data_IF_360882175888
#
_entry.id   IF_360882175888
#
_cell.length_a   1.000
_cell.length_b   1.000
_cell.length_c   1.000
_cell.angle_alpha   90.00
_cell.angle_beta   90.00
_cell.angle_gamma   90.00
#
_symmetry.space_group_name_H-M   'P 1'
#
loop_
_entity.id
_entity.type
_entity.pdbx_description
1 polymer ?
#
# COMPACT_ATOMS: atom_id res chain seq x y z
N UNK A 1 3.55 -36.28 -34.73
CA UNK A 1 3.50 -36.94 -33.57
C UNK A 1 4.55 -35.66 -32.78
N UNK A 2 3.56 -35.11 -31.90
CA UNK A 2 3.94 -33.95 -31.02
C UNK A 2 5.22 -32.61 -31.07
N UNK A 3 5.13 -31.58 -31.23
CA UNK A 3 5.86 -30.90 -30.57
C UNK A 3 4.73 -29.44 -30.43
N UNK A 4 5.16 -29.11 -29.23
CA UNK A 4 4.13 -27.91 -28.27
C UNK A 4 4.61 -26.70 -28.97
N UNK A 5 4.13 -25.81 -29.31
CA UNK A 5 4.42 -24.41 -29.54
C UNK A 5 4.27 -23.47 -28.55
N UNK A 6 5.47 -23.25 -27.90
CA UNK A 6 5.45 -22.26 -26.96
C UNK A 6 4.76 -20.89 -27.24
N UNK A 7 4.11 -20.65 -26.64
CA UNK A 7 3.19 -19.49 -26.45
C UNK A 7 4.11 -18.27 -25.14
N UNK A 8 5.03 -18.20 -25.89
CA UNK A 8 6.07 -16.58 -25.43
C UNK A 8 5.91 -16.26 -26.43
N UNK A 9 5.36 -15.18 -26.92
CA UNK A 9 5.25 -14.06 -27.82
C UNK A 9 6.54 -13.28 -27.29
N UNK A 10 7.40 -13.31 -28.57
CA UNK A 10 8.93 -13.25 -28.76
C UNK A 10 8.57 -11.55 -28.55
N UNK A 11 8.31 -10.51 -27.95
CA UNK A 11 8.79 -8.92 -28.04
C UNK A 11 9.41 -9.13 -28.91
N UNK A 12 8.67 -8.55 -30.26
CA UNK A 12 9.57 -7.62 -31.46
C UNK A 12 10.63 -6.67 -31.05
N UNK A 13 11.55 -7.09 -31.43
CA UNK A 13 13.07 -5.75 -31.03
C UNK A 13 12.74 -4.43 -31.59
N UNK A 14 11.70 -4.16 -31.94
CA UNK A 14 10.71 -2.68 -31.89
C UNK A 14 9.84 -2.60 -30.34
N UNK A 15 9.02 -3.82 -30.35
CA UNK A 15 8.63 -3.29 -28.75
C UNK A 15 9.40 -3.16 -27.93
N UNK A 16 10.45 -4.23 -27.35
CA UNK A 16 11.52 -3.93 -26.79
C UNK A 16 12.26 -2.79 -26.99
N UNK A 17 12.34 -1.91 -28.41
CA UNK A 17 13.10 -0.54 -28.43
C UNK A 17 12.26 0.32 -27.58
N UNK A 18 10.84 -0.17 -28.10
CA UNK A 18 9.79 1.59 -27.74
C UNK A 18 9.57 1.16 -26.23
N UNK A 19 9.67 0.32 -25.53
CA UNK A 19 9.37 0.16 -23.92
C UNK A 19 10.88 0.69 -23.61
N UNK A 20 11.99 0.11 -24.17
CA UNK A 20 13.56 0.70 -23.79
C UNK A 20 13.29 2.28 -23.51
N UNK A 21 12.75 2.90 -25.12
CA UNK A 21 13.08 4.29 -25.89
C UNK A 21 11.50 5.13 -24.06
N UNK A 22 10.47 4.71 -23.92
CA UNK A 22 9.90 4.71 -22.63
C UNK A 22 10.55 4.89 -21.63
N UNK A 23 11.36 3.61 -21.24
CA UNK A 23 11.73 3.93 -19.94
C UNK A 23 12.94 4.49 -19.89
N UNK A 24 13.59 5.29 -21.28
CA UNK A 24 14.62 6.37 -21.02
C UNK A 24 13.75 7.80 -21.66
N UNK A 25 12.52 8.04 -21.29
CA UNK A 25 11.71 9.28 -20.79
C UNK A 25 12.31 9.33 -19.36
N UNK A 26 13.06 10.46 -19.06
CA UNK A 26 13.62 10.67 -17.76
C UNK A 26 12.28 11.38 -16.96
N UNK A 27 10.63 11.33 -17.03
CA UNK A 27 10.46 12.08 -16.16
C UNK A 27 9.32 10.61 -16.26
N UNK A 28 9.20 9.17 -16.62
CA UNK A 28 8.34 8.19 -16.07
C UNK A 28 8.77 7.46 -14.45
N UNK A 29 10.04 7.99 -15.07
CA UNK A 29 10.82 7.67 -13.17
C UNK A 29 10.68 8.17 -12.66
N UNK A 30 10.53 9.76 -12.60
CA UNK A 30 10.34 10.87 -11.75
C UNK A 30 9.11 10.71 -11.14
N UNK A 31 7.80 10.50 -12.28
CA UNK A 31 6.69 10.20 -11.89
C UNK A 31 6.12 9.51 -10.95
N UNK A 32 7.16 8.14 -11.12
CA UNK A 32 6.70 6.82 -10.20
C UNK A 32 7.29 7.26 -8.90
N UNK A 33 8.41 7.60 -8.82
CA UNK A 33 8.90 8.22 -7.71
C UNK A 33 8.42 9.11 -6.76
N UNK A 34 8.08 10.33 -7.57
CA UNK A 34 6.98 11.20 -6.86
C UNK A 34 5.72 10.77 -6.32
N UNK A 35 5.23 9.47 -7.06
CA UNK A 35 4.18 8.84 -6.56
C UNK A 35 3.85 7.81 -5.59
N UNK A 36 5.80 7.15 -5.27
CA UNK A 36 5.72 6.15 -3.91
C UNK A 36 5.84 7.22 -2.59
N UNK A 37 6.75 8.35 -2.99
CA UNK A 37 6.70 9.28 -2.04
C UNK A 37 5.43 9.44 -1.80
N UNK A 38 4.24 10.22 -2.54
CA UNK A 38 2.92 10.68 -1.96
C UNK A 38 2.14 9.54 -1.34
N UNK A 39 2.30 8.50 -1.91
CA UNK A 39 1.55 7.05 -1.34
C UNK A 39 1.63 7.27 0.08
N UNK A 40 3.15 6.89 0.48
CA UNK A 40 3.81 6.85 1.61
C UNK A 40 3.08 7.66 2.37
N UNK A 41 3.21 9.02 2.22
CA UNK A 41 2.67 10.40 3.08
C UNK A 41 1.66 10.40 3.37
N UNK A 42 0.65 9.75 2.43
CA UNK A 42 -0.58 9.82 2.56
C UNK A 42 -1.17 8.57 3.16
N UNK A 43 -0.71 7.56 2.79
CA UNK A 43 -0.85 6.50 4.14
C UNK A 43 -0.08 6.80 5.81
N UNK A 44 1.01 7.11 5.90
CA UNK A 44 1.53 7.65 7.05
C UNK A 44 0.42 8.69 7.95
N UNK A 45 0.05 9.46 7.02
CA UNK A 45 -1.33 10.47 7.14
C UNK A 45 -2.68 9.76 7.93
N UNK A 46 -2.82 8.67 6.62
CA UNK A 46 -4.09 8.17 7.35
C UNK A 46 -3.68 7.23 8.74
N UNK A 47 -2.67 6.77 8.78
CA UNK A 47 -2.58 5.39 9.97
C UNK A 47 -2.73 6.71 11.24
N UNK A 48 -2.08 8.13 11.26
CA UNK A 48 -1.80 8.80 12.50
C UNK A 48 -3.46 9.17 12.78
N UNK A 49 -4.25 9.78 11.62
CA UNK A 49 -5.45 9.32 11.62
C UNK A 49 -6.68 8.76 12.34
N UNK A 50 -6.26 7.39 11.74
CA UNK A 50 -6.95 6.64 12.18
C UNK A 50 -6.52 6.31 13.86
N UNK A 51 -5.39 6.58 14.34
CA UNK A 51 -4.97 6.06 15.76
C UNK A 51 -5.29 7.13 16.61
N UNK A 52 -6.10 8.40 15.86
CA UNK A 52 -6.66 9.61 16.96
C UNK A 52 -8.16 8.98 16.79
N UNK A 53 -8.86 8.56 15.49
CA UNK A 53 -9.75 8.49 15.87
C UNK A 53 -9.81 7.08 16.35
N UNK A 54 -9.35 5.84 16.68
CA UNK A 54 -9.52 4.91 17.69
C UNK A 54 -9.60 5.31 18.99
N UNK A 55 -8.25 6.22 19.53
CA UNK A 55 -8.58 7.25 20.52
C UNK A 55 -9.55 7.75 21.05
N UNK A 56 -10.16 8.53 20.31
CA UNK A 56 -11.46 9.04 20.02
C UNK A 56 -12.44 8.31 20.76
N UNK A 57 -12.85 7.32 19.89
CA UNK A 57 -14.12 6.23 19.89
C UNK A 57 -13.49 4.80 21.62
N UNK A 58 -12.33 4.85 21.61
CA UNK A 58 -11.74 4.32 22.80
C UNK A 58 -12.16 5.56 24.24
N UNK A 59 -12.44 6.51 24.42
CA UNK A 59 -12.45 7.62 25.29
C UNK A 59 -10.93 7.70 26.00
N UNK A 60 -9.93 6.80 25.39
CA UNK A 60 -8.77 6.94 25.83
C UNK A 60 -7.88 5.89 26.52
N UNK A 61 -8.68 4.72 26.43
CA UNK A 61 -8.48 3.98 26.24
C UNK A 61 -7.80 2.98 25.86
N UNK A 62 -6.60 1.86 25.79
CA UNK A 62 -5.93 1.34 25.16
C UNK A 62 -6.11 -0.07 25.27
N UNK A 63 -6.03 -0.79 23.81
CA UNK A 63 -6.31 -2.23 23.49
C UNK A 63 -5.29 -3.45 23.76
N UNK A 64 -3.56 -2.62 24.18
CA UNK A 64 -2.33 -3.10 24.51
C UNK A 64 -1.94 -2.67 25.79
N UNK A 65 -1.88 -3.06 26.78
CA UNK A 65 -1.39 -2.30 27.81
C UNK A 65 0.09 -3.56 27.87
N UNK A 66 0.65 -2.92 28.71
CA UNK A 66 2.18 -3.26 29.59
C UNK A 66 1.87 -4.96 30.71
N UNK A 67 0.42 -5.36 30.85
CA UNK A 67 0.47 -6.38 31.52
C UNK A 67 -0.83 -7.35 30.51
N UNK A 68 -1.67 -6.58 29.82
CA UNK A 68 -2.88 -7.80 29.48
C UNK A 68 -3.02 -6.25 28.11
N UNK A 69 -3.59 -7.42 27.02
CA UNK A 69 -4.65 -6.85 25.76
C UNK A 69 -5.99 -7.31 26.09
N UNK A 70 -6.74 -5.97 26.24
CA UNK A 70 -7.98 -6.18 26.05
C UNK A 70 -8.82 -6.64 24.90
N UNK A 71 -9.61 -7.56 25.13
CA UNK A 71 -10.37 -7.84 24.18
C UNK A 71 -11.62 -6.82 23.22
N UNK A 72 -12.06 -6.28 24.36
CA UNK A 72 -12.96 -5.18 23.93
C UNK A 72 -12.45 -4.11 24.78
N UNK A 73 -13.13 -2.69 23.92
CA UNK A 73 -12.91 -1.43 24.65
C UNK A 73 -13.89 -0.58 24.15
N UNK A 74 -15.05 0.13 25.22
CA UNK A 74 -16.11 0.94 25.39
C UNK A 74 -16.89 0.27 23.62
N UNK A 75 -17.33 -0.88 24.25
CA UNK A 75 -17.95 -2.18 23.25
C UNK A 75 -16.78 -2.35 21.93
N UNK A 76 -15.66 -1.92 21.50
CA UNK A 76 -15.59 -1.99 20.34
C UNK A 76 -14.37 -3.03 20.39
N UNK A 77 -14.31 -3.69 19.55
CA UNK A 77 -13.39 -5.13 19.97
C UNK A 77 -12.08 -4.60 19.09
N UNK A 78 -11.27 -5.29 19.42
CA UNK A 78 -9.72 -5.50 19.01
C UNK A 78 -9.63 -5.55 17.40
N UNK A 79 -10.17 -6.73 17.40
CA UNK A 79 -10.23 -7.25 16.13
C UNK A 79 -10.82 -6.55 14.69
N UNK A 80 -12.06 -5.63 15.14
CA UNK A 80 -12.94 -4.98 14.71
C UNK A 80 -11.50 -3.50 13.91
N UNK A 81 -10.74 -3.58 15.13
CA UNK A 81 -10.45 -1.96 15.01
C UNK A 81 -9.07 -2.76 13.85
N UNK A 82 -8.44 -3.89 13.69
CA UNK A 82 -7.40 -4.15 13.15
C UNK A 82 -7.86 -4.53 11.60
N UNK A 83 -9.05 -4.90 11.79
CA UNK A 83 -9.84 -5.25 10.17
C UNK A 83 -9.90 -3.71 9.39
N UNK A 84 -10.21 -2.82 10.45
CA UNK A 84 -10.87 -1.54 10.33
C UNK A 84 -9.34 -0.88 9.57
N UNK A 85 -8.46 -0.79 10.16
CA UNK A 85 -7.29 -0.39 9.77
C UNK A 85 -6.42 -1.13 8.38
N UNK A 86 -6.85 -2.45 8.38
CA UNK A 86 -6.05 -3.13 7.00
C UNK A 86 -6.71 -3.23 6.09
N UNK A 87 -8.17 -3.04 6.05
CA UNK A 87 -9.13 -2.30 5.32
C UNK A 87 -9.25 -1.27 4.75
N UNK A 88 -8.79 -0.09 5.26
CA UNK A 88 -8.41 1.33 5.24
C UNK A 88 -7.31 1.70 4.61
N UNK A 89 -6.14 0.77 5.00
CA UNK A 89 -4.68 0.93 4.17
C UNK A 89 -4.51 0.00 2.56
N UNK A 90 -5.33 -0.63 2.53
CA UNK A 90 -5.41 -1.87 1.27
C UNK A 90 -6.70 -0.78 0.65
N UNK A 91 -7.67 -0.12 1.06
CA UNK A 91 -8.20 1.12 -0.01
C UNK A 91 -7.36 1.82 -0.22
N UNK A 92 -6.63 2.34 0.51
CA UNK A 92 -5.72 3.28 0.17
C UNK A 92 -5.01 3.03 -0.78
N UNK A 93 -4.13 2.01 -0.71
CA UNK A 93 -3.22 1.42 -1.77
C UNK A 93 -3.70 0.78 -3.23
N UNK A 94 -5.52 0.32 -3.30
CA UNK A 94 -5.64 0.11 -4.56
C UNK A 94 -6.22 1.20 -5.36
N UNK A 95 -6.22 2.78 -4.36
CA UNK A 95 -6.70 3.90 -4.76
C UNK A 95 -5.33 4.38 -5.55
N UNK A 96 -4.28 4.16 -5.04
CA UNK A 96 -2.91 4.87 -5.46
C UNK A 96 -2.71 3.79 -6.60
N UNK A 97 -2.48 2.50 -6.36
CA UNK A 97 -2.45 1.68 -7.14
C UNK A 97 -2.70 1.52 -8.91
N UNK A 98 -4.25 1.20 -8.03
CA UNK A 98 -4.90 0.59 -9.96
C UNK A 98 -5.18 1.87 -10.80
N UNK A 99 -4.96 3.24 -10.63
CA UNK A 99 -5.37 4.68 -11.43
C UNK A 99 -3.81 4.85 -12.42
N UNK A 100 -2.95 4.08 -12.22
CA UNK A 100 -1.62 4.41 -13.18
C UNK A 100 -0.70 2.89 -13.80
N UNK A 101 -0.21 3.08 -15.04
CA UNK A 101 0.29 2.50 -16.04
C UNK A 101 1.44 1.88 -15.66
N UNK A 102 1.88 0.31 -15.50
CA UNK A 102 2.24 -0.47 -14.68
C UNK A 102 3.89 -0.38 -15.18
N UNK A 103 4.54 0.58 -16.00
CA UNK A 103 5.74 0.77 -16.05
C UNK A 103 6.94 0.41 -15.48
N UNK A 104 6.24 1.12 -13.98
CA UNK A 104 7.21 1.12 -13.43
C UNK A 104 7.08 1.00 -11.59
N UNK A 105 5.94 -0.50 -11.51
CA UNK A 105 5.43 -0.44 -10.27
C UNK A 105 6.58 -0.72 -9.37
N UNK A 106 8.02 -1.95 -9.31
CA UNK A 106 9.15 -2.33 -8.58
C UNK A 106 9.25 -0.51 -8.00
N UNK A 107 9.89 0.36 -8.78
CA UNK A 107 10.25 1.43 -8.31
C UNK A 107 9.47 1.86 -7.18
N UNK A 108 7.87 2.26 -7.77
CA UNK A 108 6.91 2.82 -7.11
C UNK A 108 7.11 2.14 -5.27
N UNK A 109 6.77 0.90 -5.38
CA UNK A 109 7.08 -0.13 -4.30
C UNK A 109 7.88 0.45 -3.45
N UNK A 110 9.43 0.48 -4.32
CA UNK A 110 10.34 0.55 -3.46
C UNK A 110 10.69 1.74 -2.63
N UNK A 111 10.03 2.93 -3.57
CA UNK A 111 10.29 4.02 -3.12
C UNK A 111 8.84 4.81 -1.82
N UNK A 112 7.72 3.78 -1.73
CA UNK A 112 6.72 3.76 -1.21
C UNK A 112 7.47 3.24 0.49
N UNK A 113 7.68 1.81 0.12
CA UNK A 113 7.88 1.33 1.46
C UNK A 113 9.25 2.18 2.08
N UNK A 114 10.27 2.66 1.84
CA UNK A 114 11.48 3.62 1.66
C UNK A 114 11.11 4.80 2.07
N UNK A 115 10.42 5.06 1.88
CA UNK A 115 9.63 6.48 2.32
C UNK A 115 8.65 6.21 3.92
N UNK A 116 7.88 4.78 3.60
CA UNK A 116 7.07 4.97 4.98
C UNK A 116 7.95 4.53 6.44
N UNK A 117 9.14 4.00 6.35
CA UNK A 117 9.64 3.54 7.04
C UNK A 117 10.73 4.77 7.48
N UNK A 118 11.11 5.72 6.81
CA UNK A 118 11.65 7.02 6.96
C UNK A 118 11.08 7.77 7.56
N UNK A 119 9.38 7.86 7.26
CA UNK A 119 8.92 8.59 7.79
C UNK A 119 8.20 8.11 9.39
N UNK A 120 8.36 6.57 9.66
CA UNK A 120 8.29 6.19 10.87
C UNK A 120 9.10 6.42 11.85
N UNK A 121 10.68 6.43 10.90
CA UNK A 121 11.57 6.70 11.68
C UNK A 121 12.07 8.12 12.54
N UNK A 122 11.32 9.12 11.65
CA UNK A 122 11.39 10.43 11.96
C UNK A 122 10.52 10.56 13.21
N UNK A 123 9.19 10.35 13.17
CA UNK A 123 8.18 9.93 14.04
C UNK A 123 8.41 9.26 15.49
N UNK A 124 9.21 8.48 15.54
CA UNK A 124 9.85 7.65 16.48
C UNK A 124 11.13 8.43 16.96
N UNK A 125 11.81 9.15 16.25
CA UNK A 125 13.08 10.04 16.66
C UNK A 125 11.99 10.92 17.67
N UNK A 126 10.54 11.45 16.77
CA UNK A 126 9.98 12.93 17.49
C UNK A 126 9.36 12.41 19.23
N UNK A 127 9.11 11.29 19.07
CA UNK A 127 8.69 10.27 20.57
C UNK A 127 9.27 10.43 21.58
N UNK A 128 10.93 10.19 21.34
CA UNK A 128 12.36 9.82 22.50
C UNK A 128 12.50 11.05 22.19
N UNK A 129 11.94 12.38 22.00
CA UNK A 129 12.67 13.38 22.03
C UNK A 129 11.38 14.12 23.46
N UNK A 130 10.24 13.40 23.55
CA UNK A 130 9.48 14.19 24.46
C UNK A 130 8.26 14.91 23.48
N UNK A 131 8.35 15.13 22.51
CA UNK A 131 7.72 16.37 21.54
C UNK A 131 6.13 15.48 21.16
N UNK A 132 5.49 14.38 21.57
CA UNK A 132 4.11 14.08 21.30
C UNK A 132 3.96 13.06 22.67
N UNK A 133 4.53 13.23 23.72
CA UNK A 133 4.49 12.10 25.13
C UNK A 133 2.73 11.95 25.36
N UNK A 134 2.06 13.46 25.33
CA UNK A 134 0.89 12.81 25.32
C UNK A 134 -0.13 12.53 24.63
N UNK A 135 0.62 12.33 23.17
CA UNK A 135 -0.14 11.92 22.25
C UNK A 135 -0.66 10.56 21.85
N UNK A 136 -1.83 9.96 21.46
CA UNK A 136 -2.26 8.56 20.96
C UNK A 136 -1.27 7.95 20.34
N UNK A 137 -0.29 8.47 19.46
CA UNK A 137 1.31 8.00 18.84
C UNK A 137 2.41 7.62 19.77
N UNK A 138 2.45 8.11 21.41
CA UNK A 138 3.30 7.59 21.89
C UNK A 138 3.25 5.96 22.64
N UNK A 139 1.75 5.06 22.24
CA UNK A 139 1.32 4.14 22.68
C UNK A 139 1.75 2.76 21.72
N UNK A 140 1.47 1.62 22.60
CA UNK A 140 1.76 0.30 22.31
C UNK A 140 0.98 0.28 20.75
N UNK A 141 -0.60 0.32 20.92
CA UNK A 141 -1.32 0.31 20.29
C UNK A 141 -0.63 1.00 18.78
N UNK A 142 -0.82 1.84 19.03
CA UNK A 142 0.02 2.76 17.34
C UNK A 142 0.86 2.30 16.82
N UNK A 143 1.85 1.79 17.74
CA UNK A 143 3.13 0.49 17.00
C UNK A 143 2.83 -0.32 16.28
N UNK A 144 1.42 -1.14 16.89
CA UNK A 144 0.73 -2.38 16.36
C UNK A 144 -0.11 -1.65 14.87
N UNK A 145 -0.42 -0.58 14.95
CA UNK A 145 -1.22 -0.10 13.81
C UNK A 145 -0.07 0.35 12.60
N UNK A 146 1.18 0.90 12.77
CA UNK A 146 2.08 1.36 11.66
C UNK A 146 3.19 0.81 11.02
N UNK A 147 3.22 -1.06 12.32
CA UNK A 147 4.21 -1.59 11.64
C UNK A 147 3.22 -2.64 10.81
N UNK A 148 2.38 -2.76 11.66
CA UNK A 148 1.70 -4.37 11.35
C UNK A 148 0.40 -4.12 10.63
N UNK A 149 -0.61 -3.67 11.32
CA UNK A 149 -2.03 -3.32 10.86
C UNK A 149 -1.91 -2.74 8.89
N UNK A 150 -1.54 -1.53 9.00
CA UNK A 150 -1.11 -1.02 7.74
C UNK A 150 -0.12 -1.33 6.40
N UNK A 151 0.90 -1.68 7.19
CA UNK A 151 1.68 -2.10 5.81
C UNK A 151 1.06 -3.58 5.48
N UNK A 152 0.42 -4.91 6.39
CA UNK A 152 -0.54 -5.78 6.10
C UNK A 152 -1.61 -5.53 5.00
N UNK A 153 -2.36 -4.40 5.86
CA UNK A 153 -3.78 -3.59 4.78
C UNK A 153 -2.69 -3.44 3.25
N UNK A 154 -1.65 -2.52 3.02
CA UNK A 154 -1.20 -2.25 2.42
C UNK A 154 -0.94 -3.02 1.42
N UNK A 155 -0.20 -4.11 1.98
CA UNK A 155 -0.35 -5.56 0.69
C UNK A 155 -1.32 -5.92 0.31
N UNK A 156 -1.60 -6.60 1.03
CA UNK A 156 -3.42 -7.06 1.00
C UNK A 156 -3.73 -6.11 -0.23
N UNK A 157 -3.51 -4.73 -0.34
CA UNK A 157 -4.13 -4.13 -1.48
C UNK A 157 -3.41 -4.13 -2.62
N UNK A 158 -1.84 -4.42 -2.96
CA UNK A 158 -1.06 -4.55 -3.25
C UNK A 158 -1.62 -5.84 -4.47
N UNK A 159 -2.01 -6.83 -3.37
CA UNK A 159 -2.47 -8.44 -4.54
C UNK A 159 -3.53 -7.78 -5.08
N UNK A 160 -5.19 -7.23 -4.38
CA UNK A 160 -5.89 -6.77 -5.27
C UNK A 160 -5.46 -6.15 -6.34
N UNK A 161 -4.92 -5.20 -6.55
CA UNK A 161 -4.88 -4.36 -7.55
C UNK A 161 -4.14 -5.11 -9.06
N UNK A 162 -3.19 -6.03 -8.54
CA UNK A 162 -2.32 -7.07 -9.24
C UNK A 162 -3.62 -8.19 -10.05
N UNK A 163 -4.45 -8.58 -9.23
CA UNK A 163 -5.62 -9.30 -9.58
C UNK A 163 -6.30 -8.60 -10.57
N UNK A 164 -6.73 -7.57 -9.98
CA UNK A 164 -7.67 -6.90 -10.93
C UNK A 164 -7.14 -6.81 -12.59
N UNK A 165 -5.59 -6.39 -12.78
CA UNK A 165 -5.20 -6.12 -13.91
C UNK A 165 -4.89 -6.94 -14.59
N UNK A 166 -4.74 -8.53 -14.20
CA UNK A 166 -5.10 -9.47 -14.71
C UNK A 166 -6.04 -9.58 -15.36
N UNK A 167 -7.42 -9.31 -14.41
CA UNK A 167 -8.85 -9.28 -15.28
C UNK A 167 -8.69 -8.56 -16.22
N UNK A 168 -8.10 -7.29 -15.97
CA UNK A 168 -8.70 -5.72 -17.14
C UNK A 168 -8.18 -6.67 -18.78
N UNK A 169 -6.15 -6.93 -18.69
CA UNK A 169 -6.02 -7.53 -19.50
C UNK A 169 -6.73 -8.83 -20.22
N UNK A 170 -6.73 -9.54 -19.30
CA UNK A 170 -7.81 -11.03 -20.03
C UNK A 170 -9.09 -10.31 -20.50
N UNK A 171 -9.76 -9.34 -20.22
CA UNK A 171 -10.89 -8.28 -21.11
C UNK A 171 -10.38 -8.16 -22.43
N UNK A 172 -9.14 -7.02 -22.42
CA UNK A 172 -8.83 -6.48 -23.53
C UNK A 172 -8.37 -7.88 -24.61
N UNK A 173 -8.08 -8.53 -24.35
CA UNK A 173 -7.31 -9.95 -25.29
C UNK A 173 -8.86 -10.29 -25.67
N UNK A 174 -9.54 -10.80 -25.05
CA UNK A 174 -11.15 -11.02 -25.44
C UNK A 174 -11.95 -10.21 -26.38
N UNK A 175 -11.64 -8.80 -25.85
CA UNK A 175 -12.39 -7.38 -27.38
C UNK A 175 -11.81 -7.55 -28.32
N UNK A 176 -9.89 -8.15 -28.35
CA UNK A 176 -9.38 -7.60 -29.62
C UNK A 176 -9.80 -9.04 -30.54
N UNK A 177 -9.86 -10.20 -30.08
CA UNK A 177 -10.61 -11.01 -30.60
C UNK A 177 -11.56 -11.05 -31.37
N UNK A 178 -12.46 -10.72 -30.84
CA UNK A 178 -14.57 -10.53 -31.41
C UNK A 178 -14.02 -9.26 -32.40
N UNK A 179 -13.30 -8.39 -32.51
CA UNK A 179 -13.38 -7.37 -33.67
C UNK A 179 -12.61 -7.47 -34.95
N UNK A 180 -11.81 -8.86 -34.97
CA UNK A 180 -10.73 -9.28 -35.96
C UNK A 180 -11.73 -10.90 -36.91
N UNK A 181 -13.19 -11.08 -36.69
CA UNK A 181 -14.04 -11.27 -37.40
C UNK A 181 -15.18 -10.56 -37.88
#
# INVERSE_FOLDING_TARGET
MWTFPCLYGILTAEQLRKKAKAMRRPDTGKRAAAAGVLSAIVLAAVCIAFAYTVDFLTGGDYFIGKSATAEAVNGIPFHAVIIGGSLTAAAMTVFFLCRRTFELWGMYLSVSISTYIALLVVLFLCLLSGLLDNSPLNRFDFLLYSVIVFPVGAGGGVIVCFLLQIVRRKKENMRARKTVK
#
